data_IF_331215231488
#
_entry.id   IF_331215231488
#
_cell.length_a   1.000
_cell.length_b   1.000
_cell.length_c   1.000
_cell.angle_alpha   90.00
_cell.angle_beta   90.00
_cell.angle_gamma   90.00
#
_symmetry.space_group_name_H-M   'P 1'
#
loop_
_entity.id
_entity.type
_entity.pdbx_description
1 polymer ?
#
# COMPACT_ATOMS: atom_id res chain seq x y z
N UNK A 1 -5.81 -16.77 -41.07
CA UNK A 1 -5.20 -16.17 -39.82
C UNK A 1 -5.81 -17.14 -38.45
N UNK A 2 -5.22 -17.73 -37.74
CA UNK A 2 -5.25 -18.70 -36.98
C UNK A 2 -5.95 -18.49 -35.85
N UNK A 3 -5.79 -17.01 -34.96
CA UNK A 3 -6.51 -16.41 -33.97
C UNK A 3 -8.31 -16.54 -34.42
N UNK A 4 -8.19 -15.95 -35.78
CA UNK A 4 -9.86 -15.13 -36.08
C UNK A 4 -10.46 -17.23 -36.56
N UNK A 5 -9.65 -17.92 -37.23
CA UNK A 5 -9.91 -18.90 -37.89
C UNK A 5 -10.54 -20.00 -37.11
N UNK A 6 -9.10 -21.00 -36.28
CA UNK A 6 -9.51 -21.47 -34.99
C UNK A 6 -10.13 -21.58 -33.67
N UNK A 7 -8.99 -19.93 -33.05
CA UNK A 7 -9.94 -19.66 -32.09
C UNK A 7 -11.08 -18.66 -31.67
N UNK A 8 -11.14 -18.74 -32.97
CA UNK A 8 -12.68 -17.47 -32.94
C UNK A 8 -12.57 -16.52 -32.12
N UNK A 9 -11.55 -15.74 -32.27
CA UNK A 9 -11.20 -14.48 -31.20
C UNK A 9 -10.77 -12.88 -32.35
N UNK A 10 -11.30 -12.39 -32.13
CA UNK A 10 -11.11 -10.79 -32.67
C UNK A 10 -10.13 -10.19 -31.61
N UNK A 11 -8.89 -9.82 -32.47
CA UNK A 11 -8.05 -8.61 -31.92
C UNK A 11 -8.81 -7.15 -31.93
N UNK A 12 -8.24 -6.91 -30.88
CA UNK A 12 -8.56 -5.11 -30.35
C UNK A 12 -8.16 -4.28 -31.13
N UNK A 13 -8.22 -4.02 -32.30
CA UNK A 13 -7.68 -2.58 -32.84
C UNK A 13 -6.95 -1.70 -31.78
N UNK A 14 -7.81 -0.86 -31.19
CA UNK A 14 -7.29 0.16 -30.16
C UNK A 14 -5.87 -0.34 -29.29
N UNK A 15 -5.82 -1.35 -28.99
CA UNK A 15 -4.61 -2.49 -28.43
C UNK A 15 -3.94 -2.78 -29.23
N UNK A 16 -3.81 -3.02 -30.33
CA UNK A 16 -2.77 -4.16 -31.07
C UNK A 16 -2.50 -2.14 -32.40
N UNK A 17 -1.30 -1.66 -31.70
CA UNK A 17 -0.57 -0.89 -32.17
C UNK A 17 0.47 -0.85 -32.38
N UNK A 18 1.27 -0.47 -33.71
CA UNK A 18 2.48 -0.40 -34.13
C UNK A 18 3.38 0.63 -34.29
N UNK A 19 3.86 0.89 -33.17
CA UNK A 19 4.81 2.57 -32.34
C UNK A 19 6.12 2.18 -32.95
N UNK A 20 6.54 3.56 -33.27
CA UNK A 20 8.25 3.53 -33.14
C UNK A 20 8.83 3.73 -31.72
N UNK A 21 9.73 2.66 -31.79
CA UNK A 21 10.34 2.08 -30.28
C UNK A 21 10.78 3.34 -29.30
N UNK A 22 11.44 4.43 -30.26
CA UNK A 22 12.33 5.38 -29.30
C UNK A 22 11.01 6.79 -29.35
N UNK A 23 9.97 6.81 -29.63
CA UNK A 23 9.34 7.95 -29.94
C UNK A 23 7.72 7.90 -28.98
N UNK A 24 7.42 6.14 -29.48
CA UNK A 24 6.30 6.03 -28.16
C UNK A 24 6.78 4.77 -27.36
N UNK A 25 6.15 4.83 -26.06
CA UNK A 25 6.39 3.25 -25.67
C UNK A 25 5.18 2.71 -26.00
N UNK A 26 5.66 1.87 -25.81
CA UNK A 26 4.39 -0.01 -25.75
C UNK A 26 4.54 -0.06 -24.55
N UNK A 27 3.54 -0.48 -24.01
CA UNK A 27 2.62 -1.25 -22.97
C UNK A 27 2.45 -2.39 -22.58
N UNK A 28 3.43 -2.85 -21.94
CA UNK A 28 3.40 -4.57 -21.53
C UNK A 28 3.59 -4.87 -19.95
N UNK A 29 2.48 -5.65 -19.80
CA UNK A 29 2.65 -6.44 -18.18
C UNK A 29 2.92 -5.09 -17.30
N UNK A 30 2.08 -4.18 -17.54
CA UNK A 30 2.22 -2.97 -16.11
C UNK A 30 3.71 -2.19 -16.44
N UNK A 31 4.64 -2.28 -17.77
CA UNK A 31 5.67 -1.80 -17.97
C UNK A 31 5.73 -0.40 -19.22
N UNK A 32 6.51 0.44 -19.28
CA UNK A 32 6.73 1.03 -20.68
C UNK A 32 7.92 0.66 -20.71
N UNK A 33 7.66 0.03 -22.48
CA UNK A 33 9.14 -0.42 -23.47
C UNK A 33 8.99 0.73 -24.31
N UNK A 34 11.08 1.23 -24.23
CA UNK A 34 11.39 1.80 -24.93
C UNK A 34 12.43 1.54 -25.22
N UNK A 35 13.07 2.08 -26.79
CA UNK A 35 14.24 1.92 -26.81
C UNK A 35 15.10 2.98 -26.65
N UNK A 36 16.30 2.70 -26.00
CA UNK A 36 17.12 4.24 -25.59
C UNK A 36 17.66 4.59 -26.24
N UNK A 37 17.86 6.36 -25.67
CA UNK A 37 18.52 6.93 -26.26
C UNK A 37 19.53 7.82 -25.71
N UNK A 38 20.63 7.82 -26.02
CA UNK A 38 21.52 8.63 -24.75
C UNK A 38 22.55 9.36 -25.56
N UNK A 39 22.59 10.00 -26.30
CA UNK A 39 24.28 10.64 -26.79
C UNK A 39 25.61 10.97 -25.90
N UNK A 40 25.37 11.27 -24.27
CA UNK A 40 26.14 11.49 -23.16
C UNK A 40 26.67 10.22 -22.62
N UNK A 41 26.11 9.23 -22.94
CA UNK A 41 27.00 8.10 -22.01
C UNK A 41 27.94 7.37 -23.24
N UNK A 42 28.99 7.83 -23.44
CA UNK A 42 29.96 6.76 -24.01
C UNK A 42 30.53 5.77 -23.01
N UNK A 43 30.89 4.78 -23.82
CA UNK A 43 31.64 3.55 -23.17
C UNK A 43 32.48 2.90 -24.09
N UNK A 44 33.80 2.90 -23.45
CA UNK A 44 35.03 2.39 -24.86
C UNK A 44 34.82 3.11 -26.20
N UNK A 45 34.72 4.44 -26.52
CA UNK A 45 34.17 5.21 -27.30
C UNK A 45 33.11 4.98 -28.07
N UNK A 46 32.52 4.03 -27.59
CA UNK A 46 30.97 4.01 -28.11
C UNK A 46 30.28 4.38 -27.94
N UNK A 47 28.46 4.84 -28.46
CA UNK A 47 27.17 5.40 -27.38
C UNK A 47 26.61 3.56 -27.63
N UNK A 48 26.48 3.41 -26.24
CA UNK A 48 26.28 1.95 -25.76
C UNK A 48 24.66 1.67 -26.00
N UNK A 49 24.18 2.82 -25.21
CA UNK A 49 22.62 3.14 -24.54
C UNK A 49 21.59 3.00 -26.33
N UNK A 50 22.28 3.53 -27.01
CA UNK A 50 20.94 4.05 -28.01
C UNK A 50 20.51 2.54 -28.52
N UNK A 51 19.42 2.15 -28.99
CA UNK A 51 18.73 0.89 -29.62
C UNK A 51 18.42 0.02 -28.58
N UNK A 52 18.93 0.15 -27.35
CA UNK A 52 18.62 -0.81 -26.27
C UNK A 52 17.40 -0.76 -25.73
N UNK A 53 16.71 -1.57 -25.78
CA UNK A 53 15.31 -1.76 -25.26
C UNK A 53 15.20 -2.16 -23.89
N UNK A 54 14.63 -0.50 -23.10
CA UNK A 54 14.26 -0.42 -21.78
C UNK A 54 13.17 -0.86 -21.00
N UNK A 55 13.01 -1.23 -20.06
CA UNK A 55 11.66 -1.67 -18.87
C UNK A 55 12.01 0.24 -18.09
N UNK A 56 10.58 0.44 -18.36
CA UNK A 56 10.55 1.98 -17.29
C UNK A 56 8.81 1.90 -16.60
N UNK A 57 9.20 2.26 -15.69
CA UNK A 57 7.92 2.55 -15.12
C UNK A 57 6.83 3.54 -15.69
N UNK A 58 5.21 3.27 -15.90
CA UNK A 58 5.04 4.06 -16.47
C UNK A 58 4.54 5.42 -15.29
N UNK A 59 4.45 6.39 -15.49
CA UNK A 59 4.10 7.87 -14.92
C UNK A 59 2.72 7.59 -13.97
N UNK A 60 1.77 7.00 -15.14
CA UNK A 60 -0.04 7.48 -14.90
C UNK A 60 -0.05 6.26 -13.52
N UNK A 61 0.89 4.83 -13.28
CA UNK A 61 0.97 3.87 -12.39
C UNK A 61 1.54 5.06 -11.04
N UNK A 62 2.62 5.61 -11.04
CA UNK A 62 3.12 5.94 -9.93
C UNK A 62 1.79 7.29 -9.31
N UNK A 63 1.25 7.96 -10.38
CA UNK A 63 0.90 8.93 -9.80
C UNK A 63 -0.97 8.15 -9.09
N UNK A 64 -1.60 7.25 -10.04
CA UNK A 64 -2.35 6.29 -9.76
C UNK A 64 -2.36 5.89 -8.31
N UNK A 65 -0.97 5.42 -8.13
CA UNK A 65 -0.66 4.80 -6.57
C UNK A 65 -0.61 5.79 -5.11
N UNK A 66 0.29 6.68 -5.71
CA UNK A 66 0.33 8.11 -5.13
C UNK A 66 -0.99 8.59 -4.63
N UNK A 67 -1.88 8.87 -5.48
CA UNK A 67 -3.36 9.17 -5.55
C UNK A 67 -3.93 8.56 -4.46
N UNK A 68 -3.89 7.18 -3.82
CA UNK A 68 -4.33 6.37 -3.02
C UNK A 68 -3.49 6.94 -1.88
N UNK A 69 -2.66 7.32 -1.08
CA UNK A 69 -2.61 8.19 -0.22
C UNK A 69 -2.74 9.48 -0.09
N UNK A 70 -3.24 10.59 -0.94
CA UNK A 70 -3.47 11.75 -1.29
C UNK A 70 -4.55 11.93 -1.01
N UNK A 71 -4.78 12.98 -0.39
CA UNK A 71 -6.18 13.91 0.25
C UNK A 71 -6.22 15.62 -0.81
N UNK A 72 -7.42 16.11 -1.26
CA UNK A 72 -6.95 17.23 -2.10
C UNK A 72 -5.17 17.62 -2.65
N UNK A 73 -4.55 16.86 -3.11
CA UNK A 73 -3.03 16.65 -3.49
C UNK A 73 -1.81 16.41 -2.06
N UNK A 74 -2.29 16.40 -1.29
CA UNK A 74 -1.31 16.20 -0.33
C UNK A 74 -1.36 15.08 0.27
N UNK A 75 -0.12 14.26 0.96
CA UNK A 75 -0.49 13.39 1.81
C UNK A 75 -0.97 13.12 2.69
N UNK A 76 -2.38 12.51 2.71
CA UNK A 76 -3.17 12.39 4.05
C UNK A 76 -3.24 10.58 4.92
N UNK A 77 -3.91 11.16 6.38
CA UNK A 77 -3.97 10.50 7.16
C UNK A 77 -4.33 9.26 6.15
N UNK A 78 -4.23 7.95 6.81
CA UNK A 78 -5.44 6.78 6.50
C UNK A 78 -6.16 6.38 7.20
N UNK A 79 -7.30 7.04 7.71
CA UNK A 79 -8.45 6.59 8.16
C UNK A 79 -8.51 5.23 9.28
N UNK A 80 -8.87 4.13 8.30
CA UNK A 80 -8.80 3.13 8.67
C UNK A 80 -7.69 2.42 9.25
N UNK A 81 -6.68 2.76 9.39
CA UNK A 81 -5.23 2.00 10.11
C UNK A 81 -5.20 3.10 11.42
N UNK A 82 -6.25 3.96 12.00
CA UNK A 82 -5.76 4.77 13.34
C UNK A 82 -6.39 3.87 14.19
N UNK A 83 -7.23 3.01 14.29
CA UNK A 83 -6.82 2.26 15.57
C UNK A 83 -6.47 0.82 15.22
N UNK A 84 -5.35 0.93 14.89
CA UNK A 84 -4.39 -0.15 14.19
C UNK A 84 -3.37 -0.19 15.30
N UNK A 85 -2.68 -1.14 15.34
CA UNK A 85 -1.01 -0.97 16.48
C UNK A 85 -0.21 -0.62 15.09
N UNK A 86 0.89 0.41 15.92
CA UNK A 86 1.64 1.06 15.35
C UNK A 86 2.72 -0.02 14.54
N UNK A 87 2.75 -1.40 15.21
CA UNK A 87 3.45 -2.24 14.76
C UNK A 87 3.02 -2.81 13.07
N UNK A 88 1.51 -2.96 13.44
CA UNK A 88 0.42 -3.35 12.32
C UNK A 88 0.75 -2.51 10.89
N UNK A 89 0.39 -1.09 11.14
CA UNK A 89 0.75 -0.10 10.51
C UNK A 89 1.82 0.07 10.10
N UNK A 90 2.71 -0.19 10.30
CA UNK A 90 4.35 0.10 9.60
C UNK A 90 4.64 -0.88 8.77
N UNK A 91 4.30 -2.41 9.04
CA UNK A 91 3.93 -3.44 8.66
C UNK A 91 3.18 -3.15 7.43
N UNK A 92 1.94 -2.79 7.51
CA UNK A 92 1.34 -3.12 6.13
C UNK A 92 1.78 -2.09 5.07
N UNK A 93 1.95 -0.94 5.08
CA UNK A 93 2.65 -0.06 4.57
C UNK A 93 3.87 -0.12 3.77
N UNK A 94 4.76 -0.99 4.59
CA UNK A 94 6.25 -1.52 4.21
C UNK A 94 6.01 -2.59 3.53
N UNK A 95 4.87 -3.66 3.74
CA UNK A 95 4.61 -4.72 2.63
C UNK A 95 4.13 -4.37 1.31
N UNK A 96 3.18 -3.21 1.40
CA UNK A 96 2.47 -2.76 0.30
C UNK A 96 3.49 -2.39 -0.67
N UNK A 97 4.50 -0.75 -0.14
CA UNK A 97 5.32 -0.31 -0.77
C UNK A 97 6.75 -1.35 -1.12
N UNK A 98 6.91 -2.44 -0.59
CA UNK A 98 8.37 -3.23 -1.22
C UNK A 98 7.43 -4.65 -1.88
N UNK A 99 6.35 -4.65 -2.13
CA UNK A 99 5.87 -5.31 -3.02
C UNK A 99 5.60 -4.95 -4.22
N UNK A 100 5.44 -3.49 -3.86
CA UNK A 100 5.38 -3.03 -5.62
C UNK A 100 7.00 -2.47 -6.10
N UNK A 101 7.43 -2.44 -5.16
CA UNK A 101 8.73 -2.05 -5.67
C UNK A 101 9.70 -3.30 -6.29
N UNK A 102 9.28 -4.84 -5.70
CA UNK A 102 9.87 -5.45 -6.01
C UNK A 102 9.49 -5.67 -7.66
N UNK A 103 7.93 -5.73 -7.91
CA UNK A 103 7.57 -6.03 -9.00
C UNK A 103 8.23 -5.02 -10.16
N UNK A 104 8.34 -3.67 -9.50
CA UNK A 104 8.82 -2.81 -10.80
C UNK A 104 10.89 -2.45 -10.76
N UNK A 105 11.89 -3.57 -10.00
CA UNK A 105 12.88 -3.59 -9.83
C UNK A 105 13.58 -3.66 -11.32
N UNK A 106 12.88 -4.41 -11.99
CA UNK A 106 13.58 -4.13 -13.40
C UNK A 106 13.51 -3.18 -14.36
N UNK A 107 13.10 -2.11 -14.00
CA UNK A 107 13.15 -0.97 -14.86
C UNK A 107 14.39 -0.04 -14.54
N UNK A 108 14.61 0.35 -15.18
CA UNK A 108 15.74 1.45 -16.08
C UNK A 108 15.48 2.71 -14.47
N UNK A 109 14.61 3.07 -14.45
CA UNK A 109 13.92 4.03 -13.94
C UNK A 109 12.80 3.99 -12.79
N UNK A 110 13.48 2.68 -11.83
CA UNK A 110 12.96 2.02 -10.69
C UNK A 110 13.53 3.45 -9.48
N UNK A 111 14.30 3.84 -9.83
CA UNK A 111 14.65 5.03 -8.65
C UNK A 111 13.55 6.65 -8.32
N UNK A 112 12.17 6.94 -9.85
CA UNK A 112 11.41 7.36 -9.51
C UNK A 112 9.93 6.66 -8.60
N UNK A 113 10.30 5.61 -7.87
CA UNK A 113 9.47 5.34 -7.16
C UNK A 113 9.75 5.65 -5.70
N UNK A 114 10.94 6.59 -5.77
CA UNK A 114 11.48 7.63 -4.53
C UNK A 114 10.41 8.73 -4.09
N UNK A 115 9.27 9.41 -5.26
CA UNK A 115 8.08 10.04 -5.22
C UNK A 115 7.30 8.94 -4.34
N UNK A 116 6.83 7.98 -4.87
CA UNK A 116 6.15 7.18 -3.97
C UNK A 116 6.40 6.38 -2.53
N UNK A 117 8.06 6.53 -2.43
CA UNK A 117 8.20 6.00 -0.77
C UNK A 117 7.85 7.41 -0.28
N UNK A 118 8.08 8.43 -0.76
CA UNK A 118 8.10 9.60 0.25
C UNK A 118 6.32 10.23 0.73
N UNK A 119 5.36 9.85 -0.84
CA UNK A 119 4.04 9.92 -0.38
C UNK A 119 3.95 8.67 0.75
N UNK A 120 4.28 7.57 0.15
CA UNK A 120 3.79 7.28 1.30
C UNK A 120 4.14 6.72 2.79
N UNK A 121 5.52 7.53 2.69
CA UNK A 121 6.09 7.30 4.16
C UNK A 121 5.21 8.75 4.77
N UNK A 122 4.91 9.55 4.33
CA UNK A 122 4.47 11.09 4.93
C UNK A 122 2.53 10.67 5.39
N UNK A 123 2.18 9.93 4.80
CA UNK A 123 0.86 9.18 4.62
C UNK A 123 0.73 8.67 6.31
N UNK A 124 1.61 7.46 6.18
CA UNK A 124 1.86 6.73 7.06
C UNK A 124 2.51 7.31 8.34
N UNK A 125 3.04 8.18 8.77
CA UNK A 125 3.41 9.29 9.60
C UNK A 125 2.37 10.18 10.17
N UNK A 126 1.72 10.66 9.57
CA UNK A 126 0.27 11.42 9.72
C UNK A 126 -0.63 10.20 10.17
N UNK A 127 -0.75 9.24 9.81
CA UNK A 127 -2.11 8.04 10.52
C UNK A 127 -1.17 8.50 11.77
N UNK A 128 0.04 7.61 11.94
CA UNK A 128 0.54 7.87 13.50
C UNK A 128 0.47 8.78 14.16
N UNK A 129 1.14 10.15 13.82
CA UNK A 129 0.60 11.44 14.68
C UNK A 129 -0.72 11.83 15.26
N UNK A 130 -1.57 11.31 14.26
CA UNK A 130 -3.44 11.29 14.30
C UNK A 130 -3.69 10.66 15.59
N UNK A 131 -2.98 9.08 15.31
CA UNK A 131 -3.50 8.49 16.73
C UNK A 131 -2.73 8.90 17.94
N UNK A 132 -1.23 9.06 17.92
CA UNK A 132 -1.11 9.62 19.09
C UNK A 132 -1.20 11.27 19.67
N UNK A 133 -1.99 11.76 18.92
CA UNK A 133 -2.19 13.01 19.31
C UNK A 133 -0.92 13.84 18.97
N UNK A 134 0.06 13.62 18.05
CA UNK A 134 1.45 14.26 18.15
C UNK A 134 1.44 14.63 16.84
N UNK A 135 3.20 15.25 16.15
CA UNK A 135 3.28 16.11 14.97
C UNK A 135 4.19 14.93 13.99
N UNK A 136 3.98 14.89 13.06
CA UNK A 136 4.74 14.31 12.38
C UNK A 136 6.02 14.26 12.19
N UNK A 137 6.64 15.30 12.58
CA UNK A 137 8.00 15.20 13.02
C UNK A 137 8.40 14.26 14.78
N UNK A 138 7.59 14.22 15.04
CA UNK A 138 7.76 13.53 16.63
C UNK A 138 8.10 12.00 16.08
N UNK A 139 6.56 11.31 15.41
CA UNK A 139 6.70 10.31 14.87
C UNK A 139 7.73 10.31 13.67
N UNK A 140 7.80 11.06 12.72
CA UNK A 140 9.54 10.40 12.30
C UNK A 140 10.52 9.85 13.21
N UNK A 141 11.13 11.09 14.03
CA UNK A 141 12.01 10.83 15.26
C UNK A 141 12.10 9.59 15.78
N UNK A 142 10.85 9.59 16.24
CA UNK A 142 10.39 8.20 16.93
C UNK A 142 10.99 6.68 16.45
N UNK A 143 10.77 6.64 15.15
CA UNK A 143 10.64 5.48 14.29
C UNK A 143 11.83 5.74 13.41
N UNK A 144 12.73 6.60 13.76
CA UNK A 144 13.80 6.53 12.61
C UNK A 144 14.99 5.28 12.87
N UNK A 145 15.29 4.68 11.82
CA UNK A 145 16.03 3.67 11.89
C UNK A 145 16.90 3.68 10.84
N UNK A 146 18.08 3.13 10.92
CA UNK A 146 19.05 2.59 9.67
C UNK A 146 19.18 1.65 9.46
N UNK A 147 19.43 1.02 8.26
CA UNK A 147 19.19 -0.75 7.78
C UNK A 147 20.50 -0.88 7.49
N UNK A 148 21.59 -1.58 7.03
CA UNK A 148 23.23 -2.00 6.31
C UNK A 148 22.24 -2.67 5.35
N UNK A 149 22.33 -2.39 4.10
CA UNK A 149 21.63 -2.80 2.94
C UNK A 149 23.26 -2.90 2.20
N UNK A 150 23.74 -4.49 1.21
CA UNK A 150 24.56 -4.03 0.19
C UNK A 150 24.95 -2.66 -0.27
N UNK A 151 24.16 -1.95 -0.65
CA UNK A 151 24.27 -0.70 -1.72
C UNK A 151 24.51 0.07 -0.19
N UNK A 152 25.04 0.20 0.97
CA UNK A 152 25.02 1.34 1.76
C UNK A 152 23.87 1.18 3.37
N UNK A 153 24.14 2.35 4.37
CA UNK A 153 23.52 1.80 4.93
C UNK A 153 22.23 3.34 4.81
N UNK A 154 21.07 2.45 4.76
CA UNK A 154 19.57 3.87 4.56
C UNK A 154 18.85 3.73 5.56
N UNK A 155 17.82 5.15 5.52
CA UNK A 155 16.99 5.23 6.43
C UNK A 155 16.01 4.45 6.12
N UNK A 156 15.01 4.00 7.17
CA UNK A 156 13.56 3.61 7.28
C UNK A 156 13.10 3.88 8.60
N UNK A 157 11.31 3.68 8.52
CA UNK A 157 11.00 3.68 9.66
C UNK A 157 10.66 2.22 10.24
N UNK A 158 11.11 2.36 11.77
CA UNK A 158 10.92 1.18 12.34
C UNK A 158 10.32 0.71 13.62
N UNK A 159 9.59 -0.17 13.44
CA UNK A 159 8.77 -0.24 15.13
C UNK A 159 9.19 -2.07 15.66
N UNK A 160 9.59 -2.08 16.56
CA UNK A 160 10.22 -3.15 17.23
C UNK A 160 9.35 -3.50 18.28
N UNK A 161 8.94 -4.74 18.66
CA UNK A 161 7.89 -5.50 19.74
C UNK A 161 8.47 -6.32 20.24
N UNK A 162 8.74 -6.02 21.52
CA UNK A 162 9.61 -6.86 22.29
C UNK A 162 8.64 -8.41 22.63
N UNK A 163 9.24 -9.33 22.83
CA UNK A 163 8.33 -10.98 22.90
C UNK A 163 8.88 -11.28 23.95
N UNK A 164 8.53 -11.99 24.59
CA UNK A 164 8.85 -13.21 25.69
C UNK A 164 10.27 -13.12 26.06
N UNK A 165 11.31 -13.42 26.62
CA UNK A 165 12.25 -13.77 26.72
C UNK A 165 13.57 -14.15 25.85
N UNK A 166 12.64 -16.05 25.43
CA UNK A 166 13.37 -16.46 24.53
C UNK A 166 12.77 -16.26 23.22
N UNK A 167 12.06 -15.35 22.17
CA UNK A 167 11.25 -15.25 21.22
C UNK A 167 12.50 -13.70 20.91
N UNK A 168 12.57 -13.85 18.90
CA UNK A 168 13.30 -12.66 18.64
C UNK A 168 12.04 -11.87 18.71
N UNK A 169 12.25 -10.56 18.73
CA UNK A 169 11.28 -9.31 18.94
C UNK A 169 10.82 -9.07 17.38
N UNK A 170 9.56 -8.94 17.09
CA UNK A 170 8.84 -8.79 16.20
C UNK A 170 9.11 -7.21 15.16
N UNK A 171 9.92 -7.24 14.35
CA UNK A 171 10.43 -5.75 13.65
C UNK A 171 9.45 -5.81 12.19
N UNK A 172 8.88 -4.27 12.62
CA UNK A 172 8.00 -4.09 10.85
C UNK A 172 9.33 -2.77 10.08
N UNK A 173 8.84 -2.76 9.25
CA UNK A 173 9.81 -1.70 8.75
C UNK A 173 9.13 -1.37 7.30
N UNK A 174 9.11 0.17 7.01
CA UNK A 174 9.20 1.00 5.94
C UNK A 174 9.92 1.32 5.54
N UNK A 175 10.68 1.83 4.13
CA UNK A 175 11.66 1.61 3.49
C UNK A 175 13.00 0.43 3.67
N UNK A 176 14.15 1.28 3.29
CA UNK A 176 15.48 0.68 3.40
C UNK A 176 15.33 -0.07 2.26
N UNK A 177 14.77 -0.17 1.33
CA UNK A 177 14.96 -1.17 0.29
C UNK A 177 15.80 -0.37 -0.95
N UNK A 178 17.17 -0.59 -1.36
CA UNK A 178 17.75 -0.05 -2.38
C UNK A 178 16.93 0.16 -3.83
N UNK A 179 16.41 1.47 -3.94
CA UNK A 179 15.52 1.81 -5.74
C UNK A 179 16.52 2.25 -6.86
N UNK A 180 17.45 0.34 -6.91
CA UNK A 180 18.20 0.13 -7.83
C UNK A 180 17.74 -1.07 -8.72
N UNK A 181 17.89 -1.04 -9.87
CA UNK A 181 17.57 -1.85 -10.79
C UNK A 181 17.88 -3.03 -10.58
N UNK A 182 17.61 -3.88 -10.74
CA UNK A 182 18.10 -5.42 -10.65
C UNK A 182 17.69 -6.65 -11.57
N UNK A 183 18.40 -6.71 -12.83
CA UNK A 183 17.75 -7.49 -13.65
C UNK A 183 17.62 -9.15 -13.65
N UNK A 184 18.15 -9.89 -12.37
CA UNK A 184 17.75 -11.21 -12.51
C UNK A 184 17.06 -10.53 -10.93
N UNK A 185 16.25 -9.62 -10.88
CA UNK A 185 15.00 -9.27 -9.54
C UNK A 185 14.04 -10.61 -9.56
N UNK A 186 14.11 -11.59 -8.38
CA UNK A 186 13.28 -12.55 -8.51
C UNK A 186 12.24 -12.14 -7.23
N UNK A 187 11.18 -12.22 -7.81
CA UNK A 187 9.45 -11.62 -6.97
C UNK A 187 9.11 -12.84 -5.76
N UNK A 188 9.54 -12.24 -4.53
CA UNK A 188 9.52 -13.17 -3.28
C UNK A 188 8.03 -12.65 -2.77
N UNK A 189 7.28 -13.64 -3.10
CA UNK A 189 5.75 -13.13 -2.39
C UNK A 189 6.18 -13.25 -0.86
N UNK A 190 6.57 -12.36 -0.17
CA UNK A 190 6.71 -12.90 1.14
C UNK A 190 5.39 -12.17 2.30
N UNK A 191 4.59 -13.08 2.93
CA UNK A 191 3.27 -12.60 3.33
C UNK A 191 4.34 -11.25 4.87
N UNK A 192 3.42 -9.87 4.93
CA UNK A 192 3.32 -9.55 5.96
C UNK A 192 3.35 -9.78 6.90
N UNK A 193 4.36 -10.00 7.96
CA UNK A 193 4.19 -9.94 9.71
C UNK A 193 3.31 -9.05 10.04
N UNK A 194 2.18 -9.12 10.30
CA UNK A 194 1.07 -8.29 10.74
C UNK A 194 1.01 -8.71 12.62
N UNK A 195 0.47 -8.21 12.93
CA UNK A 195 0.34 -8.07 14.95
C UNK A 195 -0.40 -9.43 15.02
N UNK A 196 -1.26 -9.15 14.11
CA UNK A 196 -1.93 -10.75 13.88
C UNK A 196 -1.18 -11.99 14.40
N UNK A 197 -0.25 -11.83 14.33
CA UNK A 197 0.52 -13.37 14.90
C UNK A 197 0.30 -13.34 16.20
N UNK A 198 0.27 -12.24 17.04
CA UNK A 198 -0.54 -12.42 18.47
C UNK A 198 -2.28 -12.31 18.22
N UNK A 199 -3.05 -13.37 18.46
CA UNK A 199 -4.58 -13.47 18.74
C UNK A 199 -5.10 -12.38 19.33
N UNK A 200 -4.17 -11.13 19.78
CA UNK A 200 -4.89 -10.43 20.65
C UNK A 200 -5.58 -9.02 20.16
N UNK A 201 -5.26 -8.64 18.29
CA UNK A 201 -5.42 -7.44 17.93
C UNK A 201 -7.18 -7.26 18.59
N UNK A 202 -7.83 -7.90 17.93
CA UNK A 202 -9.79 -7.60 18.81
C UNK A 202 -9.64 -7.20 19.67
N UNK A 203 -8.55 -7.63 21.20
CA UNK A 203 -8.64 -7.59 22.69
C UNK A 203 -8.14 -6.27 22.64
N UNK A 204 -7.05 -5.81 21.61
CA UNK A 204 -6.40 -4.67 22.07
C UNK A 204 -7.29 -3.07 21.48
N UNK A 205 -7.90 -3.64 20.12
CA UNK A 205 -9.20 -2.99 20.36
C UNK A 205 -10.51 -2.40 21.02
N UNK A 206 -10.92 -3.51 21.43
CA UNK A 206 -11.62 -3.53 22.82
C UNK A 206 -11.15 -2.40 24.08
N UNK A 207 -9.61 -3.14 24.42
CA UNK A 207 -8.81 -2.79 25.28
C UNK A 207 -8.61 -1.04 25.42
N UNK A 208 -8.36 -0.77 24.09
CA UNK A 208 -8.40 0.97 23.84
C UNK A 208 -9.71 1.25 23.94
N UNK A 209 -10.92 0.57 24.06
CA UNK A 209 -12.33 1.08 25.09
C UNK A 209 -12.81 2.40 24.51
N UNK A 210 -12.57 2.21 22.57
CA UNK A 210 -13.50 3.13 21.84
C UNK A 210 -14.22 2.30 20.65
N UNK A 211 -15.61 3.02 20.13
CA UNK A 211 -16.09 2.73 18.95
C UNK A 211 -15.70 3.45 17.88
N UNK A 212 -15.18 2.28 17.03
CA UNK A 212 -15.06 2.45 15.72
C UNK A 212 -15.22 3.01 14.69
N UNK A 213 -16.46 3.69 15.06
CA UNK A 213 -17.36 4.23 13.77
C UNK A 213 -17.11 5.88 14.53
N UNK A 214 -17.68 6.12 15.93
CA UNK A 214 -18.08 7.47 16.39
C UNK A 214 -17.31 7.82 17.53
N UNK A 215 -16.76 6.90 18.13
CA UNK A 215 -15.73 6.93 19.24
C UNK A 215 -15.76 6.87 20.89
N UNK A 216 -17.04 6.92 20.52
CA UNK A 216 -17.99 6.36 21.80
C UNK A 216 -16.94 5.28 22.75
N UNK A 217 -17.13 5.83 23.97
CA UNK A 217 -16.92 4.91 24.86
C UNK A 217 -17.53 3.80 26.00
N UNK A 218 -18.62 4.14 26.04
CA UNK A 218 -19.74 3.37 26.25
C UNK A 218 -20.34 2.18 25.63
N UNK A 219 -20.37 1.11 26.56
CA UNK A 219 -21.44 -0.40 25.82
C UNK A 219 -20.83 -0.82 24.52
N UNK A 220 -19.52 -1.03 24.69
CA UNK A 220 -18.94 -1.62 23.28
C UNK A 220 -19.29 -2.89 23.44
N UNK A 221 -19.63 -3.35 22.08
CA UNK A 221 -19.83 -4.39 21.94
C UNK A 221 -18.93 -4.84 20.89
N UNK A 222 -18.77 -5.99 19.65
CA UNK A 222 -17.97 -6.74 18.82
C UNK A 222 -19.01 -6.70 17.71
N UNK A 223 -19.43 -6.30 16.22
CA UNK A 223 -19.90 -6.58 15.24
C UNK A 223 -18.87 -7.49 14.72
N UNK A 224 -19.91 -8.80 14.21
CA UNK A 224 -19.27 -10.21 13.28
C UNK A 224 -19.87 -10.07 12.30
N UNK A 225 -19.03 -10.12 11.20
CA UNK A 225 -19.26 -11.42 9.66
C UNK A 225 -19.21 -12.42 9.42
N UNK A 226 -19.51 -13.01 8.85
CA UNK A 226 -19.26 -14.51 8.51
C UNK A 226 -18.40 -14.76 7.48
N UNK A 227 -18.31 -13.74 6.22
CA UNK A 227 -17.70 -13.51 5.28
C UNK A 227 -17.38 -12.35 4.61
N UNK A 228 -16.32 -11.33 4.36
CA UNK A 228 -15.90 -10.54 3.64
C UNK A 228 -16.41 -10.12 2.45
N UNK A 229 -16.93 -10.94 2.01
CA UNK A 229 -18.03 -11.13 0.11
C UNK A 229 -19.32 -10.47 0.97
N UNK A 230 -19.56 -11.04 2.19
CA UNK A 230 -21.00 -10.72 1.78
C UNK A 230 -21.22 -9.36 2.83
N UNK A 231 -19.94 -8.46 2.73
CA UNK A 231 -20.03 -6.45 2.78
C UNK A 231 -20.68 -6.53 1.51
N UNK A 232 -20.63 -7.21 0.49
CA UNK A 232 -20.81 -6.50 -1.06
C UNK A 232 -22.59 -7.40 -1.49
N UNK A 233 -23.70 -6.44 -0.69
CA UNK A 233 -25.00 -7.06 -1.23
C UNK A 233 -25.45 -6.52 -2.60
N UNK A 234 -25.74 -7.43 -3.89
CA UNK A 234 -26.39 -6.19 -5.17
C UNK A 234 -27.49 -5.63 -4.88
N UNK A 235 -27.66 -5.04 -4.89
CA UNK A 235 -29.10 -4.07 -4.76
C UNK A 235 -29.33 -2.98 -3.58
N UNK A 236 -27.87 -2.59 -3.27
CA UNK A 236 -27.73 -1.47 -1.97
C UNK A 236 -27.52 -0.19 -3.12
N UNK A 237 -27.86 0.75 -3.37
CA UNK A 237 -26.95 2.01 -4.28
C UNK A 237 -26.02 3.06 -3.50
N UNK A 238 -26.21 2.73 -1.92
CA UNK A 238 -25.23 3.14 -1.28
C UNK A 238 -24.96 2.32 -0.39
N UNK A 239 -23.72 2.34 0.43
CA UNK A 239 -23.02 1.22 1.22
C UNK A 239 -22.79 2.07 2.57
N UNK A 240 -23.23 1.68 3.67
CA UNK A 240 -22.94 2.09 5.15
C UNK A 240 -21.72 2.51 5.21
N UNK A 241 -21.93 3.48 5.88
CA UNK A 241 -19.82 3.90 6.56
C UNK A 241 -19.53 2.51 7.00
N UNK A 242 -19.98 1.72 7.83
CA UNK A 242 -19.50 0.71 8.58
C UNK A 242 -19.06 -0.51 7.66
N UNK A 243 -19.74 -0.53 6.25
CA UNK A 243 -19.55 -2.07 5.41
C UNK A 243 -18.69 -1.07 4.29
N UNK A 244 -18.38 0.45 4.46
CA UNK A 244 -17.04 0.95 3.85
C UNK A 244 -15.51 0.60 4.79
N UNK A 245 -16.07 0.71 6.21
CA UNK A 245 -14.80 0.70 7.13
C UNK A 245 -14.14 -0.79 7.31
N UNK A 246 -14.93 -1.86 7.06
CA UNK A 246 -14.91 -2.88 6.99
C UNK A 246 -14.31 -3.63 5.81
N UNK A 247 -14.70 -3.40 4.63
CA UNK A 247 -13.85 -3.56 3.52
C UNK A 247 -12.48 -3.09 3.12
N UNK A 248 -12.56 -1.47 3.63
CA UNK A 248 -10.81 -1.06 3.58
C UNK A 248 -9.94 -1.68 4.68
N UNK A 249 -10.73 -2.00 6.11
CA UNK A 249 -9.31 -2.65 6.77
C UNK A 249 -9.33 -4.05 6.53
N UNK A 250 -10.28 -4.69 5.55
CA UNK A 250 -10.40 -6.26 5.28
C UNK A 250 -10.08 -7.24 6.54
N UNK A 251 -11.29 -6.98 7.84
CA UNK A 251 -12.04 -7.48 9.22
C UNK A 251 -12.87 -7.47 8.81
N UNK A 252 -13.25 -9.15 9.49
CA UNK A 252 -14.41 -9.67 9.75
C UNK A 252 -15.22 -8.79 11.27
N UNK A 253 -14.28 -8.17 11.77
CA UNK A 253 -15.10 -7.81 13.45
C UNK A 253 -15.03 -6.02 13.19
N UNK A 254 -15.36 -5.61 14.02
CA UNK A 254 -15.60 -4.00 13.96
C UNK A 254 -15.79 -3.65 15.93
N UNK A 255 -15.42 -3.03 16.10
CA UNK A 255 -15.64 -2.77 17.88
C UNK A 255 -16.72 -1.43 17.77
N UNK A 256 -17.70 -1.47 18.26
CA UNK A 256 -18.66 -0.17 18.27
C UNK A 256 -19.94 -0.22 19.83
N UNK A 257 -20.03 1.02 19.62
CA UNK A 257 -20.81 1.01 21.10
C UNK A 257 -22.23 0.62 20.68
N UNK A 258 -22.90 0.44 21.33
CA UNK A 258 -24.47 -0.25 21.55
C UNK A 258 -24.84 0.38 20.28
N UNK A 259 -25.25 1.77 20.58
CA UNK A 259 -25.90 2.39 19.50
C UNK A 259 -25.66 2.03 17.93
N UNK A 260 -24.70 2.12 17.56
CA UNK A 260 -23.81 1.98 16.23
C UNK A 260 -24.08 0.28 16.11
N UNK A 261 -24.16 -0.50 17.02
CA UNK A 261 -24.37 -1.88 16.58
C UNK A 261 -25.53 -2.02 15.96
N UNK A 262 -26.49 -1.03 17.23
CA UNK A 262 -28.15 -1.14 16.84
C UNK A 262 -28.51 -0.74 15.11
N UNK A 263 -27.54 0.33 15.02
CA UNK A 263 -28.05 1.13 13.83
C UNK A 263 -27.42 0.03 12.68
N UNK A 264 -26.30 -0.73 13.15
CA UNK A 264 -25.88 -1.76 11.91
C UNK A 264 -26.92 -3.05 11.76
N UNK A 265 -27.65 -3.33 12.88
CA UNK A 265 -28.85 -4.46 12.97
C UNK A 265 -29.87 -3.70 12.17
N UNK A 266 -30.10 -2.71 12.24
CA UNK A 266 -31.41 -1.86 11.78
C UNK A 266 -31.15 -1.39 9.68
N UNK A 267 -29.72 -2.10 9.95
CA UNK A 267 -29.44 -1.38 8.07
C UNK A 267 -29.37 0.25 8.24
N UNK A 268 -29.36 0.95 9.28
CA UNK A 268 -29.10 2.08 9.32
C UNK A 268 -27.95 3.17 8.89
N UNK A 269 -27.70 4.38 8.01
CA UNK A 269 -26.71 4.76 7.99
C UNK A 269 -25.77 5.59 8.96
N UNK A 270 -24.94 4.26 9.23
CA UNK A 270 -24.23 5.09 10.73
C UNK A 270 -23.33 5.97 10.03
N UNK A 271 -24.30 7.29 10.34
CA UNK A 271 -22.88 8.97 10.21
C UNK A 271 -21.98 8.97 10.98
N UNK A 272 -20.69 9.03 10.81
CA UNK A 272 -19.79 9.47 11.79
C UNK A 272 -20.18 11.22 12.35
N UNK A 273 -20.79 11.07 13.70
CA UNK A 273 -20.99 12.32 14.09
C UNK A 273 -19.33 13.31 14.50
N UNK A 274 -18.65 13.36 13.62
CA UNK A 274 -17.55 14.12 13.61
C UNK A 274 -18.16 15.98 14.33
N UNK A 275 -17.47 15.65 15.63
CA UNK A 275 -17.28 17.15 16.47
C UNK A 275 -16.01 17.87 16.06
#
# INVERSE_FOLDING_TARGET
MFLRDELRLELSDSKTLITHATSRAAHFLGYELRAQHGDTKITRNRRMVNGVIGLFVPRTVIRDRCARYMSKGKPAQRGPLLHDDDFTTVAKCGAEFRGFVQYYLLAQDVFRLELLRWVMEISMLKTLAGKHKSTVRKMARRYKASIDTPDGRRPCCQVAVQRDERKKPLVARFGGIPLKRQQKAVITDRQPVMATARRNELIHRLLAGQCEICEGRTGLQVHHVRKLADLNKPGRRERPSWVHLMAMRKRKTLVVCERCHQDIHAGRSTAPTRK
#
